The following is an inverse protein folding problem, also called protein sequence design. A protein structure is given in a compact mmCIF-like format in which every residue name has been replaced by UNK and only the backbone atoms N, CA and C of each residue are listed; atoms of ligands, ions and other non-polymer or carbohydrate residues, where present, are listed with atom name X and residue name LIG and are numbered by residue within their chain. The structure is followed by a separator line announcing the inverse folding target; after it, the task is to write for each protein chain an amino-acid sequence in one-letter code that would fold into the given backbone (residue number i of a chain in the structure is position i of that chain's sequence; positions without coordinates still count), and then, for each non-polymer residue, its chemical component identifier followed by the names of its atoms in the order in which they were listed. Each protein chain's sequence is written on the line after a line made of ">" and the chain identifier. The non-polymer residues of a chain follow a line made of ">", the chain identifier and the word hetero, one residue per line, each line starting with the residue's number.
data_IF_537923951053
#
_entry.id   IF_537923951053
#
_cell.length_a   1.000
_cell.length_b   1.000
_cell.length_c   1.000
_cell.angle_alpha   90.00
_cell.angle_beta   90.00
_cell.angle_gamma   90.00
#
_symmetry.space_group_name_H-M   'P 1'
#
loop_
_entity.id
_entity.type
_entity.pdbx_description
1 polymer ?
#
# COMPACT_ATOMS: atom_id res chain seq x y z
N UNK A 1 62.40 -33.40 -79.55
CA UNK A 1 62.60 -34.70 -80.56
C UNK A 1 61.66 -34.74 -82.09
N UNK A 2 61.85 -35.34 -82.73
CA UNK A 2 61.56 -34.98 -84.28
C UNK A 2 60.04 -35.53 -84.20
N UNK A 3 59.23 -34.65 -85.06
CA UNK A 3 58.00 -35.10 -85.59
C UNK A 3 58.22 -35.89 -86.67
N UNK A 4 58.19 -37.63 -85.94
CA UNK A 4 57.66 -38.09 -87.08
C UNK A 4 56.50 -38.45 -87.05
N UNK A 5 55.63 -37.97 -88.73
CA UNK A 5 54.20 -37.97 -88.84
C UNK A 5 54.09 -39.46 -88.60
N UNK A 6 52.49 -39.50 -87.70
CA UNK A 6 51.75 -40.36 -87.25
C UNK A 6 51.89 -41.66 -88.73
N UNK A 7 51.83 -41.07 -89.92
CA UNK A 7 51.40 -41.57 -91.40
C UNK A 7 52.93 -42.16 -91.86
N UNK A 8 54.60 -42.17 -91.29
CA UNK A 8 55.42 -42.53 -91.33
C UNK A 8 55.39 -43.83 -90.74
N UNK A 9 55.09 -43.90 -89.69
CA UNK A 9 54.52 -45.16 -88.61
C UNK A 9 53.71 -46.04 -89.39
N UNK A 10 52.86 -45.81 -89.63
CA UNK A 10 51.44 -46.43 -89.98
C UNK A 10 51.37 -47.00 -91.53
N UNK A 11 52.94 -46.35 -91.86
CA UNK A 11 53.23 -46.51 -93.44
C UNK A 11 54.28 -47.89 -93.84
N UNK A 12 55.21 -48.41 -92.22
CA UNK A 12 56.15 -49.27 -92.22
C UNK A 12 55.56 -50.56 -92.42
N UNK A 13 55.92 -51.74 -92.99
CA UNK A 13 55.89 -53.12 -92.63
C UNK A 13 55.53 -53.84 -90.85
N UNK A 14 54.42 -52.98 -90.42
CA UNK A 14 53.70 -53.68 -89.03
C UNK A 14 52.85 -54.04 -89.25
N UNK A 15 53.23 -55.67 -88.76
CA UNK A 15 52.09 -57.00 -87.97
C UNK A 15 50.86 -55.41 -87.75
N UNK A 16 49.38 -56.09 -88.70
CA UNK A 16 48.24 -55.40 -88.22
C UNK A 16 48.09 -55.45 -86.72
N UNK A 17 48.51 -56.58 -85.72
CA UNK A 17 48.08 -56.91 -84.50
C UNK A 17 48.58 -55.81 -83.85
N UNK A 18 49.97 -54.81 -83.99
CA UNK A 18 50.92 -53.68 -83.44
C UNK A 18 49.93 -52.79 -83.55
N UNK A 19 49.54 -52.21 -84.74
CA UNK A 19 48.57 -51.27 -85.26
C UNK A 19 47.31 -51.14 -84.50
N UNK A 20 46.67 -52.59 -84.42
CA UNK A 20 45.54 -52.59 -83.09
C UNK A 20 45.57 -52.45 -81.77
N UNK A 21 46.99 -52.81 -81.07
CA UNK A 21 47.40 -52.71 -80.07
C UNK A 21 47.46 -51.35 -79.91
N UNK A 22 48.27 -50.33 -80.31
CA UNK A 22 48.90 -48.84 -80.42
C UNK A 22 46.83 -48.08 -80.48
N UNK A 23 46.17 -48.62 -81.38
CA UNK A 23 45.13 -47.68 -81.49
C UNK A 23 44.12 -48.11 -79.91
N UNK A 24 44.26 -49.24 -79.67
CA UNK A 24 43.45 -49.99 -78.25
C UNK A 24 44.32 -48.49 -77.18
N UNK A 25 45.39 -48.69 -77.08
CA UNK A 25 46.33 -48.11 -76.30
C UNK A 25 46.01 -46.39 -76.49
N UNK A 26 46.00 -46.06 -77.29
CA UNK A 26 45.32 -44.81 -77.69
C UNK A 26 43.77 -43.95 -77.28
N UNK A 27 43.37 -45.21 -77.52
CA UNK A 27 41.73 -45.18 -76.94
C UNK A 27 41.53 -44.76 -75.64
N UNK A 28 42.18 -45.32 -74.86
CA UNK A 28 42.55 -45.89 -73.59
C UNK A 28 42.88 -45.03 -73.03
N UNK A 29 44.28 -44.38 -73.15
CA UNK A 29 44.68 -43.08 -72.79
C UNK A 29 44.05 -41.73 -72.91
N UNK A 30 43.30 -42.23 -74.11
CA UNK A 30 42.07 -40.86 -74.49
C UNK A 30 41.19 -40.98 -73.50
N UNK A 31 40.41 -41.99 -73.10
CA UNK A 31 39.38 -42.62 -72.31
C UNK A 31 39.39 -41.99 -70.57
N UNK A 32 41.11 -42.07 -70.39
CA UNK A 32 41.51 -41.85 -68.73
C UNK A 32 41.74 -40.39 -69.12
N UNK A 33 42.20 -39.45 -70.08
CA UNK A 33 42.07 -38.02 -69.80
C UNK A 33 40.69 -37.57 -69.92
N UNK A 34 39.55 -38.32 -70.45
CA UNK A 34 38.42 -37.42 -70.60
C UNK A 34 37.70 -38.11 -69.08
N UNK A 35 37.84 -39.21 -68.28
CA UNK A 35 37.61 -39.72 -67.03
C UNK A 35 38.40 -38.49 -66.05
N UNK A 36 39.43 -38.09 -66.08
CA UNK A 36 40.54 -36.91 -65.11
C UNK A 36 40.03 -35.67 -65.52
N UNK A 37 39.08 -35.29 -66.87
CA UNK A 37 38.68 -33.91 -66.48
C UNK A 37 37.68 -34.12 -66.39
N UNK A 38 36.58 -34.95 -66.35
CA UNK A 38 35.21 -35.30 -65.53
C UNK A 38 35.35 -35.05 -64.30
N UNK A 39 36.44 -35.58 -63.21
CA UNK A 39 36.43 -35.58 -61.98
C UNK A 39 37.51 -34.12 -61.14
N UNK A 40 38.13 -34.00 -62.57
CA UNK A 40 38.47 -32.51 -61.94
C UNK A 40 37.67 -31.34 -61.71
N UNK A 41 36.62 -31.38 -63.30
CA UNK A 41 35.22 -30.61 -63.08
C UNK A 41 34.13 -30.89 -61.06
N UNK A 42 33.98 -31.92 -61.30
CA UNK A 42 33.52 -32.58 -60.26
C UNK A 42 34.09 -31.92 -58.86
N UNK A 43 35.00 -32.11 -58.89
CA UNK A 43 35.76 -31.70 -57.47
C UNK A 43 35.94 -30.05 -57.60
N UNK A 44 36.06 -29.03 -58.28
CA UNK A 44 35.89 -27.80 -58.54
C UNK A 44 34.54 -27.98 -58.39
N UNK A 45 33.10 -27.93 -59.03
CA UNK A 45 31.64 -28.06 -58.23
C UNK A 45 31.99 -27.86 -56.95
N UNK A 46 32.16 -29.59 -55.99
CA UNK A 46 32.01 -29.81 -54.67
C UNK A 46 32.49 -28.84 -53.98
N UNK A 47 33.92 -28.47 -54.50
CA UNK A 47 34.44 -26.90 -53.77
C UNK A 47 34.00 -25.51 -53.83
N UNK A 48 33.16 -25.53 -55.00
CA UNK A 48 32.31 -24.20 -55.33
C UNK A 48 31.19 -24.29 -54.33
N UNK A 49 30.19 -25.63 -53.91
CA UNK A 49 29.13 -25.74 -53.46
C UNK A 49 29.63 -25.93 -51.58
N UNK A 50 30.76 -25.95 -51.32
CA UNK A 50 31.23 -26.41 -49.70
C UNK A 50 31.54 -24.68 -49.78
N UNK A 51 31.91 -24.00 -50.54
CA UNK A 51 32.07 -22.56 -50.99
C UNK A 51 31.75 -21.66 -50.18
N UNK A 52 29.72 -22.10 -50.86
CA UNK A 52 28.60 -21.47 -51.10
C UNK A 52 28.19 -21.89 -49.76
N UNK A 53 27.98 -22.90 -49.18
CA UNK A 53 27.39 -23.78 -47.71
C UNK A 53 28.12 -22.74 -46.92
N UNK A 54 29.46 -22.74 -46.37
CA UNK A 54 30.38 -22.20 -45.68
C UNK A 54 30.02 -20.57 -45.50
N UNK A 55 29.30 -19.81 -46.89
CA UNK A 55 28.81 -18.53 -46.73
C UNK A 55 27.83 -18.49 -46.14
N UNK A 56 26.66 -19.43 -46.39
CA UNK A 56 25.27 -19.47 -45.55
C UNK A 56 25.25 -19.35 -44.39
N UNK A 57 26.04 -20.33 -43.87
CA UNK A 57 26.32 -20.60 -42.58
C UNK A 57 26.48 -19.32 -42.09
N UNK A 58 27.57 -18.81 -42.66
CA UNK A 58 28.39 -17.63 -41.77
C UNK A 58 27.43 -16.27 -42.13
N UNK A 59 26.35 -16.38 -42.74
CA UNK A 59 25.46 -15.08 -43.24
C UNK A 59 24.01 -15.38 -41.56
N UNK A 60 23.75 -16.84 -41.91
CA UNK A 60 22.73 -17.22 -40.70
C UNK A 60 23.43 -17.11 -39.40
N UNK A 61 24.75 -17.48 -39.05
CA UNK A 61 25.24 -17.27 -37.56
C UNK A 61 24.61 -15.81 -37.28
N UNK A 62 25.20 -14.84 -38.80
CA UNK A 62 25.40 -12.97 -37.88
C UNK A 62 23.36 -13.29 -37.86
N UNK A 63 22.90 -13.60 -38.75
CA UNK A 63 21.68 -13.61 -38.37
C UNK A 63 21.18 -13.79 -37.25
N UNK A 64 21.24 -15.05 -36.64
CA UNK A 64 20.92 -15.53 -35.55
C UNK A 64 21.73 -14.89 -33.83
N UNK A 65 23.18 -14.58 -34.37
CA UNK A 65 23.17 -13.86 -33.46
C UNK A 65 22.64 -11.96 -33.31
N UNK A 66 21.72 -11.57 -34.25
CA UNK A 66 21.52 -10.24 -34.53
C UNK A 66 20.23 -10.54 -33.64
N UNK A 67 19.20 -11.64 -34.12
CA UNK A 67 18.14 -12.34 -33.18
C UNK A 67 18.13 -12.51 -32.11
N UNK A 68 19.33 -13.09 -31.17
CA UNK A 68 19.19 -13.50 -29.77
C UNK A 68 19.48 -12.11 -29.35
N UNK A 69 20.56 -10.52 -30.17
CA UNK A 69 20.50 -9.55 -29.58
C UNK A 69 18.94 -8.48 -29.46
N UNK A 70 18.41 -8.51 -30.01
CA UNK A 70 17.01 -8.28 -30.01
C UNK A 70 16.24 -8.80 -29.05
N UNK A 71 16.11 -10.08 -28.83
CA UNK A 71 15.34 -10.44 -28.07
C UNK A 71 16.05 -10.47 -26.60
N UNK A 72 16.94 -10.35 -26.23
CA UNK A 72 17.79 -10.12 -25.38
C UNK A 72 17.23 -8.52 -24.58
N UNK A 73 17.44 -7.79 -25.83
CA UNK A 73 17.22 -6.47 -25.55
C UNK A 73 15.54 -6.10 -25.05
N UNK A 74 14.78 -7.01 -25.43
CA UNK A 74 13.50 -6.52 -25.34
C UNK A 74 12.88 -7.31 -23.79
N UNK A 75 13.65 -8.46 -23.84
CA UNK A 75 13.49 -8.86 -22.67
C UNK A 75 13.70 -8.42 -21.58
N UNK A 76 14.97 -7.75 -21.02
CA UNK A 76 15.61 -6.66 -20.56
C UNK A 76 14.55 -5.38 -20.41
N UNK A 77 14.16 -4.69 -21.65
CA UNK A 77 13.56 -3.74 -21.31
C UNK A 77 12.03 -3.97 -20.76
N UNK A 78 11.46 -5.41 -20.82
CA UNK A 78 10.05 -5.55 -20.45
C UNK A 78 9.92 -5.66 -19.02
N UNK A 79 11.28 -6.63 -18.51
CA UNK A 79 11.70 -6.89 -17.16
C UNK A 79 12.30 -5.70 -16.31
N UNK A 80 12.92 -4.83 -16.83
CA UNK A 80 12.85 -3.22 -16.11
C UNK A 80 11.80 -2.67 -16.01
N UNK A 81 10.63 -2.67 -16.74
CA UNK A 81 9.34 -1.74 -16.79
C UNK A 81 8.37 -2.88 -15.91
N UNK A 82 8.57 -4.03 -15.88
CA UNK A 82 7.60 -4.68 -14.83
C UNK A 82 8.70 -4.65 -13.81
N UNK A 83 9.72 -5.14 -13.06
CA UNK A 83 10.07 -4.49 -11.78
C UNK A 83 9.74 -3.21 -11.06
N UNK A 84 10.34 -1.90 -12.09
CA UNK A 84 10.02 -0.43 -11.89
C UNK A 84 7.92 -0.40 -11.44
N UNK A 85 7.64 -1.05 -12.50
CA UNK A 85 5.70 -0.99 -11.92
C UNK A 85 5.88 -1.76 -10.76
N UNK A 86 6.19 -2.79 -9.94
CA UNK A 86 5.96 -4.03 -9.26
C UNK A 86 6.80 -2.67 -8.18
N UNK A 87 7.96 -1.94 -7.71
CA UNK A 87 8.58 -1.41 -7.27
C UNK A 87 7.81 -0.51 -6.84
N UNK A 88 7.03 0.54 -7.45
CA UNK A 88 6.46 1.90 -7.76
C UNK A 88 4.93 1.42 -6.79
N UNK A 89 4.30 0.20 -7.19
CA UNK A 89 3.00 0.08 -6.52
C UNK A 89 3.72 -0.65 -4.96
N UNK A 90 4.55 -0.96 -4.65
CA UNK A 90 4.90 -1.27 -3.30
C UNK A 90 5.29 -0.21 -2.19
N UNK A 91 6.22 1.03 -3.25
CA UNK A 91 6.48 1.88 -2.79
C UNK A 91 5.17 2.63 -1.96
N UNK A 92 4.24 3.00 -3.00
CA UNK A 92 2.84 3.86 -2.88
C UNK A 92 2.36 3.06 -1.51
N UNK A 93 1.92 1.64 -1.80
CA UNK A 93 1.55 0.98 -0.63
C UNK A 93 1.88 1.24 0.74
N UNK A 94 3.66 0.96 0.64
CA UNK A 94 4.24 1.50 2.12
C UNK A 94 3.95 3.05 2.46
N UNK A 95 3.93 3.91 1.81
CA UNK A 95 3.90 5.34 2.06
C UNK A 95 2.43 5.59 2.62
N UNK A 96 1.20 4.88 1.91
CA UNK A 96 0.28 4.95 2.27
C UNK A 96 0.26 4.31 4.08
N UNK A 97 0.97 3.19 4.74
CA UNK A 97 1.03 2.75 5.59
C UNK A 97 1.72 3.52 6.68
N UNK A 98 2.68 3.91 6.10
CA UNK A 98 3.46 4.86 6.52
C UNK A 98 2.36 6.07 7.53
N UNK A 99 1.86 6.89 6.53
CA UNK A 99 0.80 7.94 6.71
C UNK A 99 -0.05 7.50 7.83
N UNK A 100 -0.56 6.58 7.34
CA UNK A 100 -1.54 5.96 8.99
C UNK A 100 -0.93 5.74 9.89
N UNK A 101 -0.16 5.06 10.30
CA UNK A 101 0.99 5.25 11.25
C UNK A 101 0.98 6.42 11.79
N UNK A 102 1.21 7.79 11.10
CA UNK A 102 1.63 9.00 11.35
C UNK A 102 0.48 9.41 12.17
N UNK A 103 -0.80 9.38 11.54
CA UNK A 103 -2.22 9.72 12.11
C UNK A 103 -2.42 8.77 13.50
N UNK A 104 -1.82 7.80 13.35
CA UNK A 104 -2.32 7.31 14.98
C UNK A 104 -1.55 7.48 15.99
N UNK A 105 -0.04 7.41 15.80
CA UNK A 105 0.81 7.93 16.45
C UNK A 105 0.49 9.60 16.58
N UNK A 106 -0.22 10.22 15.89
CA UNK A 106 -0.57 11.73 16.58
C UNK A 106 -2.13 11.54 17.61
N UNK A 107 -2.88 11.04 16.55
CA UNK A 107 -4.44 10.61 18.15
C UNK A 107 -3.68 9.97 19.29
N UNK A 108 -2.70 8.98 19.22
CA UNK A 108 -2.32 8.34 20.59
C UNK A 108 -1.79 9.52 21.62
N UNK A 109 -0.55 10.64 21.16
CA UNK A 109 -0.46 11.95 21.51
C UNK A 109 -1.10 12.71 21.74
N UNK A 110 -2.43 12.98 21.54
CA UNK A 110 -3.68 14.15 21.67
C UNK A 110 -4.39 13.01 22.49
N UNK A 111 -4.22 11.61 23.27
CA UNK A 111 -5.23 11.22 24.04
C UNK A 111 -4.80 10.97 24.83
N UNK A 112 -3.17 11.14 24.97
CA UNK A 112 -2.38 11.01 26.19
C UNK A 112 -2.44 12.30 26.75
N UNK A 113 -1.98 13.44 25.80
CA UNK A 113 -2.30 15.00 26.85
C UNK A 113 -3.70 15.26 27.34
N UNK A 114 -4.37 15.11 26.82
CA UNK A 114 -5.79 15.23 26.92
C UNK A 114 -5.84 13.93 28.53
N UNK A 115 -5.52 12.77 28.15
CA UNK A 115 -5.85 11.93 29.52
C UNK A 115 -4.90 12.82 30.83
N UNK A 116 -3.76 13.21 30.77
CA UNK A 116 -2.91 14.06 31.28
C UNK A 116 -3.53 14.91 32.41
N UNK A 117 -4.30 15.78 31.54
CA UNK A 117 -4.78 16.95 31.71
C UNK A 117 -6.69 16.55 32.48
N UNK A 118 -6.96 15.65 32.11
CA UNK A 118 -8.41 15.40 32.54
C UNK A 118 -9.49 15.75 31.86
N UNK A 119 -9.46 16.01 30.74
CA UNK A 119 -9.98 16.71 29.80
C UNK A 119 -10.17 16.12 28.56
N UNK A 120 -11.48 15.87 27.45
CA UNK A 120 -11.63 15.14 26.52
C UNK A 120 -12.39 16.32 25.75
N UNK A 121 -11.61 15.98 24.12
CA UNK A 121 -13.09 16.65 23.26
C UNK A 121 -13.43 15.93 22.67
N UNK A 122 -14.90 15.61 22.22
CA UNK A 122 -15.73 15.29 21.53
C UNK A 122 -15.72 15.38 20.24
N UNK A 123 -14.80 14.86 19.43
CA UNK A 123 -14.75 14.94 18.10
C UNK A 123 -16.36 15.32 17.39
N UNK A 124 -17.15 14.92 17.94
CA UNK A 124 -18.40 14.63 16.97
C UNK A 124 -19.39 16.75 17.28
N UNK A 125 -18.21 17.12 18.74
CA UNK A 125 -19.22 18.04 19.46
C UNK A 125 -18.54 19.43 18.80
N UNK A 126 -17.49 18.85 18.71
CA UNK A 126 -16.37 20.44 19.18
C UNK A 126 -16.27 20.80 20.41
N UNK A 127 -17.18 20.06 21.58
CA UNK A 127 -16.99 20.64 23.09
C UNK A 127 -15.98 19.98 23.98
N UNK A 128 -15.15 20.53 24.62
CA UNK A 128 -14.43 19.77 25.75
C UNK A 128 -15.23 19.80 26.69
N UNK A 129 -14.56 19.07 27.55
CA UNK A 129 -15.55 17.68 28.37
C UNK A 129 -14.92 17.76 29.49
N UNK A 130 -14.78 18.13 31.17
CA UNK A 130 -14.22 17.46 32.02
C UNK A 130 -14.13 16.02 32.21
N UNK A 131 -13.59 15.56 32.55
CA UNK A 131 -13.26 13.64 32.44
C UNK A 131 -13.11 13.42 34.06
N UNK A 132 -13.71 14.27 34.95
CA UNK A 132 -13.81 14.47 35.56
C UNK A 132 -15.27 15.03 36.42
N UNK A 133 -16.20 14.74 37.81
CA UNK A 133 -17.53 15.37 38.09
C UNK A 133 -16.91 16.31 39.25
N UNK A 134 -17.44 17.68 39.63
CA UNK A 134 -17.53 18.75 39.95
C UNK A 134 -17.33 17.57 41.62
N UNK A 135 -16.10 17.75 42.63
CA UNK A 135 -15.87 17.53 43.67
C UNK A 135 -14.93 16.39 43.57
N UNK A 136 -14.88 15.60 42.27
CA UNK A 136 -13.42 14.64 41.98
C UNK A 136 -12.13 16.16 42.02
N UNK A 137 -11.33 15.38 42.13
CA UNK A 137 -9.73 15.79 41.96
C UNK A 137 -8.89 14.47 40.73
N UNK A 138 -8.32 15.48 39.63
CA UNK A 138 -7.63 14.92 38.89
C UNK A 138 -6.07 15.01 38.96
N UNK A 139 -5.32 13.76 39.60
CA UNK A 139 -4.17 13.56 39.74
C UNK A 139 -3.40 12.74 38.27
N UNK A 140 -2.39 12.92 37.86
CA UNK A 140 -1.99 11.86 37.24
C UNK A 140 -2.51 10.89 36.45
N UNK A 141 -3.28 11.41 35.50
CA UNK A 141 -4.01 10.47 34.87
C UNK A 141 -5.25 9.80 35.80
N UNK A 142 -5.40 10.10 36.59
CA UNK A 142 -6.45 9.43 37.56
C UNK A 142 -6.97 10.41 38.34
N UNK A 143 -8.49 9.57 38.30
CA UNK A 143 -9.62 10.73 39.20
C UNK A 143 -9.48 10.35 40.91
N UNK A 144 -9.55 11.14 41.61
CA UNK A 144 -9.74 11.06 43.15
C UNK A 144 -10.90 11.51 43.87
N UNK A 145 -11.17 10.98 44.74
CA UNK A 145 -12.19 11.25 45.76
C UNK A 145 -13.54 10.62 44.81
N UNK A 146 -14.92 11.49 45.28
CA UNK A 146 -16.15 11.61 45.15
C UNK A 146 -16.53 13.03 44.66
N UNK A 147 -17.60 12.55 43.79
CA UNK A 147 -18.13 13.67 43.26
C UNK A 147 -19.20 14.15 44.00
N UNK A 148 -19.20 15.50 44.06
CA UNK A 148 -20.08 16.41 45.21
C UNK A 148 -22.15 16.83 44.29
N UNK A 149 -22.86 16.01 45.44
CA UNK A 149 -24.05 16.11 44.11
C UNK A 149 -24.47 17.67 44.80
N UNK A 150 -25.27 18.55 43.63
CA UNK A 150 -25.20 19.70 44.27
C UNK A 150 -26.70 20.23 43.80
N UNK A 151 -27.63 21.59 44.77
CA UNK A 151 -28.69 21.84 43.98
C UNK A 151 -28.01 22.44 42.74
N UNK A 152 -29.41 22.73 41.66
CA UNK A 152 -28.81 23.38 40.02
C UNK A 152 -27.88 24.87 40.22
N UNK A 153 -28.36 25.63 41.49
CA UNK A 153 -27.78 26.62 41.21
C UNK A 153 -26.60 27.07 41.85
N UNK A 154 -26.07 25.88 42.60
CA UNK A 154 -24.55 25.64 43.34
C UNK A 154 -23.69 25.25 42.34
N UNK A 155 -24.68 23.63 41.15
CA UNK A 155 -23.70 23.68 39.74
C UNK A 155 -23.24 24.97 39.23
N UNK A 156 -24.55 25.38 38.65
CA UNK A 156 -23.92 26.68 37.63
C UNK A 156 -22.86 27.33 38.27
N UNK A 157 -22.84 28.09 39.71
CA UNK A 157 -21.69 28.33 40.14
C UNK A 157 -20.46 27.75 40.31
N UNK A 158 -20.35 26.25 40.76
CA UNK A 158 -19.72 25.73 40.66
C UNK A 158 -18.72 25.34 39.28
N UNK A 159 -19.50 25.14 38.08
CA UNK A 159 -19.04 25.58 37.09
C UNK A 159 -18.00 26.65 36.85
N UNK A 160 -18.76 27.85 36.94
CA UNK A 160 -18.08 28.87 36.94
C UNK A 160 -16.79 29.08 37.44
N UNK A 161 -16.62 28.38 39.00
CA UNK A 161 -15.52 28.25 39.70
C UNK A 161 -14.87 27.61 39.26
N UNK A 162 -14.93 26.02 38.88
CA UNK A 162 -14.02 25.42 38.25
C UNK A 162 -12.94 25.46 37.54
N UNK A 163 -11.68 24.80 37.64
CA UNK A 163 -10.55 25.06 37.37
C UNK A 163 -10.08 23.84 37.28
N UNK A 164 -10.03 23.80 35.60
CA UNK A 164 -9.19 22.47 35.53
C UNK A 164 -8.45 22.46 33.78
N UNK A 165 -7.10 22.17 34.00
CA UNK A 165 -5.86 22.02 32.39
C UNK A 165 -5.87 23.03 31.70
N UNK A 166 -5.85 24.35 33.19
CA UNK A 166 -5.62 25.78 33.05
C UNK A 166 -6.46 26.46 32.07
N UNK A 167 -7.60 25.88 32.23
CA UNK A 167 -9.08 26.57 31.80
C UNK A 167 -10.16 27.16 33.11
N UNK A 168 -10.40 28.15 33.24
CA UNK A 168 -11.91 28.63 33.76
C UNK A 168 -13.00 29.22 33.12
N UNK A 169 -13.34 29.02 32.04
CA UNK A 169 -14.51 29.27 31.21
C UNK A 169 -15.35 27.80 31.40
N UNK A 170 -15.13 27.15 32.07
CA UNK A 170 -16.16 25.94 32.36
C UNK A 170 -18.22 25.95 32.88
N UNK A 171 -19.06 25.77 32.03
CA UNK A 171 -20.53 26.16 32.23
C UNK A 171 -20.77 24.51 32.18
N UNK A 172 -22.19 24.51 32.74
CA UNK A 172 -23.18 23.34 32.60
C UNK A 172 -23.71 23.30 31.68
N UNK A 173 -24.20 21.91 30.97
CA UNK A 173 -23.95 21.66 29.63
C UNK A 173 -25.32 21.53 29.72
N UNK A 174 -26.02 22.15 28.36
CA UNK A 174 -27.31 22.01 27.79
C UNK A 174 -27.97 20.16 28.09
N UNK A 175 -28.84 20.70 27.68
CA UNK A 175 -29.51 19.00 27.66
C UNK A 175 -29.36 18.25 26.40
N UNK A 176 -29.12 18.84 25.54
CA UNK A 176 -28.97 18.28 24.06
C UNK A 176 -27.96 17.58 24.16
N UNK A 177 -26.79 18.40 24.81
CA UNK A 177 -25.34 18.42 24.98
C UNK A 177 -24.67 17.09 25.86
N UNK A 178 -25.30 16.86 27.27
CA UNK A 178 -25.32 16.04 27.65
C UNK A 178 -25.83 14.64 27.41
N UNK A 179 -27.55 14.54 26.35
CA UNK A 179 -27.34 13.90 25.31
C UNK A 179 -26.51 13.00 24.90
N UNK A 180 -25.61 13.65 23.86
CA UNK A 180 -24.37 13.18 22.95
C UNK A 180 -23.13 12.40 24.04
N UNK A 181 -23.60 12.04 25.40
CA UNK A 181 -22.92 11.68 26.33
C UNK A 181 -23.29 10.32 26.19
N UNK A 182 -24.98 9.95 26.11
CA UNK A 182 -25.12 8.81 26.14
C UNK A 182 -24.71 7.61 25.05
N UNK A 183 -23.88 6.76 25.37
CA UNK A 183 -23.64 5.58 25.04
C UNK A 183 -24.18 4.45 25.22
N UNK A 184 -24.82 3.32 24.16
CA UNK A 184 -25.12 1.85 24.31
C UNK A 184 -23.99 1.04 24.97
N UNK A 185 -23.76 0.84 25.72
CA UNK A 185 -22.67 -0.52 26.25
C UNK A 185 -23.68 -1.95 26.64
N UNK A 186 -22.83 -2.97 26.49
CA UNK A 186 -23.32 -4.03 27.24
C UNK A 186 -23.99 -4.29 28.69
N UNK A 187 -23.98 -3.01 29.23
CA UNK A 187 -23.94 -3.30 30.99
C UNK A 187 -25.12 -1.86 31.36
N UNK A 188 -25.55 -1.46 29.97
CA UNK A 188 -26.52 -0.58 29.80
C UNK A 188 -26.21 0.61 28.96
N UNK A 189 -26.95 1.60 29.33
CA UNK A 189 -26.92 3.05 28.33
C UNK A 189 -25.94 3.62 29.60
N UNK A 190 -24.54 4.21 29.46
CA UNK A 190 -23.51 5.10 30.17
C UNK A 190 -22.61 6.11 29.26
N UNK A 191 -22.04 6.62 30.27
CA UNK A 191 -21.15 7.68 29.19
C UNK A 191 -20.13 7.07 28.92
N UNK A 192 -19.39 7.46 28.10
CA UNK A 192 -18.53 6.84 27.21
C UNK A 192 -16.95 6.39 28.00
N UNK A 193 -17.36 4.63 28.46
CA UNK A 193 -15.96 4.10 29.42
C UNK A 193 -14.57 4.28 28.95
N UNK A 194 -13.96 4.77 30.07
CA UNK A 194 -12.82 5.06 29.89
C UNK A 194 -12.16 6.63 29.42
N UNK A 195 -13.31 7.29 29.47
CA UNK A 195 -13.07 8.51 28.72
C UNK A 195 -13.45 9.51 30.04
N UNK A 196 -14.93 9.39 29.84
CA UNK A 196 -15.55 9.93 31.00
C UNK A 196 -15.19 8.93 32.36
N UNK A 197 -15.60 9.66 33.99
CA UNK A 197 -14.96 8.61 34.84
C UNK A 197 -16.72 8.99 35.83
N UNK A 198 -17.36 7.99 36.26
CA UNK A 198 -18.01 8.21 37.77
C UNK A 198 -17.85 8.93 38.05
N UNK A 199 -18.80 9.54 38.91
CA UNK A 199 -19.41 10.28 39.92
C UNK A 199 -18.64 9.42 41.49
N UNK A 200 -19.33 8.39 41.47
CA UNK A 200 -19.04 7.39 42.41
C UNK A 200 -18.98 5.93 41.92
N UNK A 201 -18.30 5.22 42.87
CA UNK A 201 -18.08 3.84 42.33
C UNK A 201 -19.22 2.98 41.99
N UNK A 202 -19.12 2.48 40.71
CA UNK A 202 -20.51 1.30 40.31
C UNK A 202 -21.83 2.57 40.02
N UNK A 203 -21.68 3.35 39.73
CA UNK A 203 -22.86 4.48 39.92
C UNK A 203 -22.38 5.61 38.90
N UNK A 204 -23.50 5.39 37.75
CA UNK A 204 -23.23 7.01 37.13
C UNK A 204 -23.92 7.93 37.11
N UNK A 205 -25.19 7.64 37.68
CA UNK A 205 -25.85 8.74 38.57
C UNK A 205 -26.63 9.92 37.27
N UNK A 206 -27.05 11.03 37.92
CA UNK A 206 -28.20 11.82 37.58
C UNK A 206 -27.51 13.24 37.25
N UNK A 207 -27.03 13.76 36.47
CA UNK A 207 -26.31 15.22 36.02
C UNK A 207 -27.11 16.11 35.58
N UNK A 208 -26.88 17.49 36.20
CA UNK A 208 -27.80 18.46 36.04
C UNK A 208 -27.21 19.35 34.91
N UNK A 209 -28.66 19.40 33.63
CA UNK A 209 -28.24 20.40 32.70
C UNK A 209 -28.73 21.80 33.10
N UNK A 210 -28.17 22.86 32.29
CA UNK A 210 -28.30 23.96 32.30
C UNK A 210 -29.68 24.93 31.69
N UNK A 211 -30.40 23.52 31.14
CA UNK A 211 -31.59 23.42 30.32
C UNK A 211 -32.73 23.91 31.69
N UNK A 212 -33.66 24.89 31.40
CA UNK A 212 -34.82 24.97 32.20
C UNK A 212 -35.94 23.65 31.87
N UNK A 213 -36.73 23.35 33.07
CA UNK A 213 -37.65 21.98 32.70
C UNK A 213 -38.92 22.50 32.41
N UNK A 214 -39.76 22.39 31.46
CA UNK A 214 -40.89 22.55 30.34
C UNK A 214 -41.75 23.38 30.77
N UNK A 215 -41.89 23.32 32.27
CA UNK A 215 -43.46 23.76 32.64
C UNK A 215 -43.50 24.52 34.05
N UNK A 216 -41.95 24.63 34.81
CA UNK A 216 -41.88 25.97 35.99
C UNK A 216 -40.32 25.88 35.87
N UNK A 217 -39.77 27.26 36.18
CA UNK A 217 -38.84 27.77 37.22
C UNK A 217 -38.19 26.95 37.89
N UNK A 218 -38.38 26.54 38.68
CA UNK A 218 -38.64 25.59 39.79
C UNK A 218 -38.08 24.07 39.29
N UNK A 219 -37.75 23.74 37.90
CA UNK A 219 -37.27 22.83 37.56
C UNK A 219 -35.68 23.02 36.52
N UNK A 220 -35.43 21.50 36.39
CA UNK A 220 -34.08 21.92 35.54
C UNK A 220 -34.73 20.20 35.19
N UNK A 221 -33.68 20.06 33.48
CA UNK A 221 -33.45 18.96 33.15
C UNK A 221 -32.43 18.40 34.02
N UNK A 222 -32.27 16.96 33.72
CA UNK A 222 -31.20 16.15 34.64
C UNK A 222 -31.07 14.92 32.94
N UNK A 223 -29.92 14.35 32.95
CA UNK A 223 -30.26 13.34 32.44
C UNK A 223 -29.34 12.04 33.69
N UNK A 224 -29.96 10.91 33.24
CA UNK A 224 -29.82 9.88 34.41
C UNK A 224 -29.12 8.93 33.24
N UNK A 225 -27.73 8.44 33.72
CA UNK A 225 -27.01 7.60 33.19
C UNK A 225 -26.73 6.14 33.77
N UNK A 226 -27.58 6.12 34.61
CA UNK A 226 -28.12 4.54 34.88
C UNK A 226 -28.92 4.08 33.77
N UNK A 227 -30.08 4.95 33.64
CA UNK A 227 -31.14 4.21 32.71
C UNK A 227 -31.17 5.25 31.32
N UNK A 228 -30.59 6.20 31.59
CA UNK A 228 -30.66 7.50 30.04
C UNK A 228 -31.67 7.39 29.78
N UNK A 229 -32.55 8.02 30.97
CA UNK A 229 -33.71 9.18 31.11
C UNK A 229 -33.31 10.84 31.37
N UNK A 230 -34.18 10.83 30.39
CA UNK A 230 -34.07 12.47 30.79
C UNK A 230 -35.61 12.81 31.93
N UNK A 231 -35.45 13.65 32.71
CA UNK A 231 -36.31 13.73 33.92
C UNK A 231 -36.21 15.27 34.49
N UNK A 232 -37.42 15.89 34.66
CA UNK A 232 -37.31 16.65 35.27
C UNK A 232 -37.16 16.89 36.90
N UNK A 233 -36.27 17.79 37.44
CA UNK A 233 -35.56 17.54 38.97
C UNK A 233 -36.08 18.62 39.40
N UNK A 234 -36.76 19.06 40.67
CA UNK A 234 -36.61 20.65 41.51
C UNK A 234 -35.30 20.71 41.52
N UNK A 235 -35.21 22.31 41.69
CA UNK A 235 -33.52 23.06 41.64
C UNK A 235 -32.80 22.74 42.54
N UNK A 236 -33.65 22.28 43.90
CA UNK A 236 -32.88 22.30 45.34
C UNK A 236 -32.83 20.56 45.67
N UNK A 237 -33.12 19.98 44.47
CA UNK A 237 -32.47 18.39 44.51
C UNK A 237 -31.11 18.59 44.29
N UNK A 238 -29.99 17.43 45.19
CA UNK A 238 -28.92 17.52 44.86
C UNK A 238 -28.73 16.85 43.40
N UNK A 239 -28.03 16.51 42.51
CA UNK A 239 -27.49 15.98 41.65
C UNK A 239 -26.09 16.19 40.44
N UNK A 240 -25.31 15.23 40.14
CA UNK A 240 -23.62 15.71 39.81
C UNK A 240 -23.89 16.74 38.90
N UNK A 241 -22.30 17.12 38.64
CA UNK A 241 -22.27 17.94 37.71
C UNK A 241 -21.17 17.62 36.89
N UNK A 242 -21.37 17.52 35.17
CA UNK A 242 -19.84 17.56 34.34
C UNK A 242 -19.72 18.66 33.73
N UNK A 243 -19.13 19.53 34.06
CA UNK A 243 -18.85 21.07 33.21
C UNK A 243 -18.15 20.42 31.86
N UNK A 244 -18.61 21.26 31.02
CA UNK A 244 -18.58 21.43 29.25
C UNK A 244 -17.76 22.73 29.21
N UNK A 245 -17.41 23.23 27.66
CA UNK A 245 -16.80 24.14 27.51
C UNK A 245 -16.81 24.18 26.11
N UNK A 246 -16.82 25.38 25.41
CA UNK A 246 -16.92 25.75 23.85
C UNK A 246 -15.16 25.52 23.52
N UNK A 247 -14.62 24.92 22.51
CA UNK A 247 -13.35 25.15 22.13
C UNK A 247 -13.01 26.20 21.15
N UNK A 248 -14.75 26.94 20.50
CA UNK A 248 -14.31 28.01 19.35
C UNK A 248 -15.42 28.80 19.78
N UNK A 249 -15.05 30.14 20.23
CA UNK A 249 -15.80 31.08 20.13
C UNK A 249 -16.29 30.96 18.97
N UNK A 250 -18.11 30.99 19.33
CA UNK A 250 -18.60 31.16 18.71
C UNK A 250 -18.82 33.06 18.34
N UNK A 251 -18.15 33.25 17.10
CA UNK A 251 -18.74 34.70 16.41
C UNK A 251 -19.99 35.49 16.86
#
# INVERSE_FOLDING_TARGET
>A
MKNHSLVEFLNSSVQPNTIEHFLQLMARTTTFEQKLGVLQEQLRQAEQLKKQSIHQMRQDKQQYQQEIRKLTQQHCEQLNKETTRVENKYRQEIEQLQQKINQQIEIEKIFEIELEKGVWIDAKTGLMWARISIGQEWKDGQYWGESKALSWEQAEKSCQDFRLAGYNNWRLPSISELKTLISKDKAGYACPQGVLFQPVANEWGGYWSGSLGEHSDHYAWVVNFNYSDLIGSIKNNERYVRAVRNIFKKD
#
